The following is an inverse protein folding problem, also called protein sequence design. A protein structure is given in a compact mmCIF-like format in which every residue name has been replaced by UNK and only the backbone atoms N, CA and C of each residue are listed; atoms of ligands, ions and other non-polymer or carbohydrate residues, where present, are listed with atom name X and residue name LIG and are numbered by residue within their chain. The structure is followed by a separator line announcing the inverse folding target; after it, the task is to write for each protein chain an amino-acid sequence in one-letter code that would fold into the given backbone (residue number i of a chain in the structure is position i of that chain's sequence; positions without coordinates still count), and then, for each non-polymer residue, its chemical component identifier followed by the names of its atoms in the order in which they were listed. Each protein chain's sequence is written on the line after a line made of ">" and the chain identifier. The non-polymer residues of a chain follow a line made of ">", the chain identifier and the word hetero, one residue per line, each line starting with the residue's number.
data_IF_088886397220
#
_entry.id   IF_088886397220
#
_cell.length_a   1.000
_cell.length_b   1.000
_cell.length_c   1.000
_cell.angle_alpha   90.00
_cell.angle_beta   90.00
_cell.angle_gamma   90.00
#
_symmetry.space_group_name_H-M   'P 1'
#
loop_
_entity.id
_entity.type
_entity.pdbx_description
1 polymer ?
#
# COMPACT_ATOMS: atom_id res chain seq x y z
N UNK A 1 -36.46 39.50 -41.23
CA UNK A 1 -36.12 37.99 -40.15
C UNK A 1 -36.72 37.20 -40.05
N UNK A 2 -36.57 36.00 -40.85
CA UNK A 2 -37.38 34.77 -40.83
C UNK A 2 -38.25 34.13 -39.57
N UNK A 3 -39.77 33.93 -39.51
CA UNK A 3 -40.31 33.57 -38.63
C UNK A 3 -39.69 32.04 -37.64
N UNK A 4 -38.85 31.87 -38.09
CA UNK A 4 -38.47 30.68 -37.81
C UNK A 4 -37.31 30.79 -37.19
N UNK A 5 -36.26 32.04 -37.70
CA UNK A 5 -35.27 32.24 -36.66
C UNK A 5 -35.78 32.69 -34.84
N UNK A 6 -36.81 33.30 -35.16
CA UNK A 6 -37.85 34.13 -34.02
C UNK A 6 -38.22 33.15 -33.10
N UNK A 7 -38.52 31.86 -33.42
CA UNK A 7 -38.72 30.79 -32.52
C UNK A 7 -38.03 30.15 -32.13
N UNK A 8 -36.96 29.62 -32.27
CA UNK A 8 -35.69 29.26 -32.03
C UNK A 8 -34.99 30.43 -30.79
N UNK A 9 -35.43 31.40 -30.99
CA UNK A 9 -34.41 32.39 -30.09
C UNK A 9 -35.81 32.36 -28.92
N UNK A 10 -37.03 32.51 -29.31
CA UNK A 10 -37.56 32.68 -27.69
C UNK A 10 -37.76 31.16 -27.31
N UNK A 11 -37.86 29.93 -27.70
CA UNK A 11 -37.64 28.49 -27.31
C UNK A 11 -36.58 28.91 -26.43
N UNK A 12 -35.49 29.17 -26.72
CA UNK A 12 -34.08 29.12 -26.00
C UNK A 12 -34.15 30.21 -24.89
N UNK A 13 -34.65 30.60 -24.72
CA UNK A 13 -34.67 32.24 -23.53
C UNK A 13 -35.85 32.51 -22.80
N UNK A 14 -36.81 31.05 -23.13
CA UNK A 14 -38.45 30.78 -23.06
C UNK A 14 -37.56 31.07 -20.84
N UNK A 15 -36.58 30.42 -20.33
CA UNK A 15 -36.44 30.43 -19.09
C UNK A 15 -36.36 31.71 -18.35
N UNK A 16 -35.44 32.21 -19.11
CA UNK A 16 -34.99 33.97 -18.82
C UNK A 16 -36.47 34.90 -18.00
N UNK A 17 -37.35 34.28 -19.39
CA UNK A 17 -38.60 35.40 -19.66
C UNK A 17 -39.94 34.66 -18.67
N UNK A 18 -39.83 33.41 -17.74
CA UNK A 18 -40.48 33.02 -16.86
C UNK A 18 -39.57 33.16 -15.82
N UNK A 19 -38.14 33.40 -15.75
CA UNK A 19 -37.68 33.91 -13.97
C UNK A 19 -38.25 35.35 -14.16
N UNK A 20 -38.37 36.22 -15.13
CA UNK A 20 -38.41 37.62 -15.15
C UNK A 20 -40.09 37.76 -14.88
N UNK A 21 -40.26 36.88 -15.59
CA UNK A 21 -42.25 36.86 -15.01
C UNK A 21 -42.66 36.69 -13.38
N UNK A 22 -42.13 35.50 -12.88
CA UNK A 22 -42.06 35.07 -11.61
C UNK A 22 -41.56 35.88 -10.64
N UNK A 23 -40.45 36.60 -11.30
CA UNK A 23 -39.67 37.96 -10.32
C UNK A 23 -40.88 38.78 -10.58
N UNK A 24 -41.26 39.57 -11.38
CA UNK A 24 -42.17 40.57 -11.04
C UNK A 24 -43.66 40.49 -10.51
N UNK A 25 -44.36 39.10 -10.44
CA UNK A 25 -45.23 38.93 -9.81
C UNK A 25 -45.06 38.49 -8.63
N UNK A 26 -43.63 38.22 -7.91
CA UNK A 26 -43.28 38.42 -6.66
C UNK A 26 -43.60 40.04 -6.07
N UNK A 27 -42.27 40.71 -6.90
CA UNK A 27 -42.88 41.96 -6.43
C UNK A 27 -43.76 42.82 -6.65
N UNK A 28 -44.66 42.40 -7.49
CA UNK A 28 -46.33 42.69 -6.99
C UNK A 28 -47.02 42.77 -6.04
N UNK A 29 -46.85 41.50 -5.73
CA UNK A 29 -47.36 41.05 -4.43
C UNK A 29 -47.02 41.52 -3.09
N UNK A 30 -45.41 41.74 -3.43
CA UNK A 30 -44.83 42.79 -2.15
C UNK A 30 -45.34 43.96 -2.25
N UNK A 31 -45.31 44.61 -3.06
CA UNK A 31 -45.68 46.00 -2.94
C UNK A 31 -47.30 46.26 -2.77
N UNK A 32 -47.83 44.83 -2.93
CA UNK A 32 -49.61 44.88 -2.65
C UNK A 32 -49.88 44.55 -1.22
N UNK A 33 -48.84 43.80 -0.74
CA UNK A 33 -48.92 43.41 1.00
C UNK A 33 -48.27 44.46 1.48
N UNK A 34 -46.82 45.70 0.73
CA UNK A 34 -46.59 46.61 1.90
C UNK A 34 -47.12 47.77 2.03
N UNK A 35 -48.95 48.16 0.85
CA UNK A 35 -49.72 48.94 1.35
C UNK A 35 -50.75 48.36 1.72
N UNK A 36 -50.85 47.22 2.45
CA UNK A 36 -51.54 47.59 4.22
C UNK A 36 -51.13 47.54 4.69
N UNK A 37 -49.96 48.31 5.02
CA UNK A 37 -49.34 48.71 6.22
C UNK A 37 -49.01 50.10 6.64
N UNK A 38 -49.43 50.42 7.62
CA UNK A 38 -49.31 52.07 7.97
C UNK A 38 -47.76 52.40 7.88
N UNK A 39 -47.57 53.47 7.82
CA UNK A 39 -46.26 54.18 7.87
C UNK A 39 -45.00 53.71 8.90
N UNK A 40 -45.57 53.44 10.38
CA UNK A 40 -44.79 53.35 11.05
C UNK A 40 -44.78 51.40 11.22
N UNK A 41 -45.74 50.78 10.30
CA UNK A 41 -44.90 49.53 10.50
C UNK A 41 -44.09 49.09 9.69
N UNK A 42 -44.36 49.79 8.53
CA UNK A 42 -43.46 49.58 7.50
C UNK A 42 -41.96 49.88 7.77
N UNK A 43 -41.43 51.11 8.76
CA UNK A 43 -40.46 51.06 9.49
C UNK A 43 -39.42 50.01 10.48
N UNK A 44 -40.95 49.49 11.21
CA UNK A 44 -40.25 47.86 11.48
C UNK A 44 -40.15 46.90 10.58
N UNK A 45 -40.80 47.03 9.36
CA UNK A 45 -40.24 45.61 8.56
C UNK A 45 -39.06 46.13 7.71
N UNK A 46 -38.71 47.62 7.20
CA UNK A 46 -37.62 47.93 6.80
C UNK A 46 -36.38 47.25 7.31
N UNK A 47 -36.37 47.91 8.99
CA UNK A 47 -35.94 47.29 10.33
C UNK A 47 -35.49 45.82 10.34
N UNK A 48 -36.00 45.09 10.30
CA UNK A 48 -36.38 43.72 10.05
C UNK A 48 -35.85 42.99 9.19
N UNK A 49 -36.22 43.46 7.91
CA UNK A 49 -35.18 43.12 5.90
C UNK A 49 -33.99 43.60 6.42
N UNK A 50 -33.37 44.75 6.47
CA UNK A 50 -32.08 44.72 7.14
C UNK A 50 -31.36 44.06 8.06
N UNK A 51 -31.88 43.76 8.91
CA UNK A 51 -31.34 42.42 9.76
C UNK A 51 -31.06 41.40 9.57
N UNK A 52 -32.39 40.90 8.89
CA UNK A 52 -32.21 39.56 7.61
C UNK A 52 -31.11 39.59 7.11
N UNK A 53 -31.07 40.62 6.01
CA UNK A 53 -30.13 40.57 5.18
C UNK A 53 -28.96 40.77 5.28
N UNK A 54 -28.43 41.67 6.59
CA UNK A 54 -26.66 40.95 7.25
C UNK A 54 -26.68 39.62 7.55
N UNK A 55 -27.95 38.95 8.11
CA UNK A 55 -27.58 38.14 8.74
C UNK A 55 -27.66 36.70 7.48
N UNK A 56 -28.46 36.76 6.14
CA UNK A 56 -27.82 36.41 5.70
C UNK A 56 -26.78 36.45 4.64
N UNK A 57 -26.22 37.44 4.32
CA UNK A 57 -25.02 37.57 3.59
C UNK A 57 -23.70 37.15 4.39
N UNK A 58 -23.79 37.38 6.35
CA UNK A 58 -22.81 36.61 6.89
C UNK A 58 -23.01 35.48 7.25
N UNK A 59 -24.10 35.33 7.45
CA UNK A 59 -24.42 33.89 7.62
C UNK A 59 -24.38 32.49 6.97
N UNK A 60 -25.03 33.21 5.83
CA UNK A 60 -24.54 32.48 4.76
C UNK A 60 -23.12 32.26 3.81
N UNK A 61 -22.03 33.14 4.13
CA UNK A 61 -20.90 33.50 3.87
C UNK A 61 -20.38 32.71 4.73
N UNK A 62 -20.43 32.71 6.16
CA UNK A 62 -19.64 31.99 7.19
C UNK A 62 -20.35 30.52 7.03
N UNK A 63 -21.64 29.81 6.63
CA UNK A 63 -21.90 28.51 6.34
C UNK A 63 -21.11 28.25 5.31
N UNK A 64 -21.14 28.91 3.87
CA UNK A 64 -20.05 28.28 2.67
C UNK A 64 -18.47 28.35 3.21
N UNK A 65 -17.75 29.23 4.07
CA UNK A 65 -17.09 29.17 4.55
C UNK A 65 -16.29 27.96 5.22
N UNK A 66 -17.44 27.58 5.78
CA UNK A 66 -16.90 26.04 7.02
C UNK A 66 -17.36 25.22 6.04
N UNK A 67 -18.18 24.87 5.26
CA UNK A 67 -18.87 23.72 4.51
C UNK A 67 -17.03 23.51 3.91
N UNK A 68 -16.70 24.22 3.07
CA UNK A 68 -15.84 24.37 1.82
C UNK A 68 -14.30 24.27 2.24
N UNK A 69 -14.31 25.17 3.92
CA UNK A 69 -13.30 24.69 5.12
C UNK A 69 -13.29 22.84 5.20
N UNK A 70 -14.56 22.04 5.68
CA UNK A 70 -14.40 21.03 5.99
C UNK A 70 -14.34 20.09 4.98
N UNK A 71 -14.55 20.49 3.56
CA UNK A 71 -14.06 19.61 2.50
C UNK A 71 -12.99 19.99 2.28
N UNK A 72 -11.92 20.88 1.74
CA UNK A 72 -10.96 21.06 1.78
C UNK A 72 -9.70 20.36 2.82
N UNK A 73 -10.30 19.63 3.69
CA UNK A 73 -9.28 19.59 5.13
C UNK A 73 -9.45 17.98 4.63
N UNK A 74 -10.71 17.59 4.27
CA UNK A 74 -11.33 16.37 4.11
C UNK A 74 -10.23 15.84 2.89
N UNK A 75 -9.90 16.39 1.56
CA UNK A 75 -9.25 16.46 0.70
C UNK A 75 -7.95 16.20 1.22
N UNK A 76 -7.27 17.22 1.94
CA UNK A 76 -6.06 17.01 1.93
C UNK A 76 -5.71 15.75 3.34
N UNK A 77 -6.68 15.09 4.01
CA UNK A 77 -6.70 13.89 5.04
C UNK A 77 -6.51 12.60 3.74
N UNK A 78 -7.16 12.47 2.56
CA UNK A 78 -7.34 11.96 2.05
C UNK A 78 -5.88 12.14 0.91
N UNK A 79 -5.59 12.87 0.56
CA UNK A 79 -4.18 13.27 -0.29
C UNK A 79 -2.60 12.46 0.65
N UNK A 80 -2.85 13.41 1.93
CA UNK A 80 -1.80 12.54 2.72
C UNK A 80 -2.27 11.00 2.80
N UNK A 81 -3.05 10.61 2.93
CA UNK A 81 -3.19 9.54 3.14
C UNK A 81 -2.87 8.32 1.52
N UNK A 82 -3.13 9.07 0.54
CA UNK A 82 -2.76 8.67 -1.18
C UNK A 82 -1.20 8.83 -0.77
N UNK A 83 -0.55 9.86 -0.53
CA UNK A 83 0.91 9.80 -0.51
C UNK A 83 1.82 8.74 0.12
N UNK A 84 1.10 8.80 1.46
CA UNK A 84 1.64 7.52 2.70
C UNK A 84 1.49 6.14 1.87
N UNK A 85 0.41 6.02 1.22
CA UNK A 85 0.27 4.83 0.76
C UNK A 85 1.04 4.42 -0.50
N UNK A 86 1.38 5.53 -1.16
CA UNK A 86 2.00 5.19 -2.33
C UNK A 86 3.73 5.38 -2.52
N UNK A 87 4.31 6.02 -1.04
CA UNK A 87 5.46 5.83 -0.34
C UNK A 87 5.43 4.73 -0.10
N UNK A 88 4.77 3.71 0.86
CA UNK A 88 4.99 2.65 1.26
C UNK A 88 5.37 1.80 0.11
N UNK A 89 4.10 1.59 -1.09
CA UNK A 89 3.70 0.93 -1.68
C UNK A 89 5.53 0.94 -3.19
N UNK A 90 5.90 2.19 -2.92
CA UNK A 90 7.19 2.30 -4.11
C UNK A 90 8.72 1.53 -3.08
N UNK A 91 8.49 2.06 -2.12
CA UNK A 91 9.46 1.34 -1.02
C UNK A 91 9.53 0.07 -0.35
N UNK A 92 8.28 -0.60 -0.86
CA UNK A 92 7.71 -2.27 -0.86
C UNK A 92 8.52 -2.75 -1.84
N UNK A 93 7.56 -2.05 -3.72
CA UNK A 93 8.46 -2.64 -4.80
C UNK A 93 9.72 -2.47 -4.81
N UNK A 94 10.85 -1.60 -4.23
CA UNK A 94 12.22 -1.64 -4.52
C UNK A 94 12.73 -2.35 -3.60
N UNK A 95 12.13 -3.21 -2.20
CA UNK A 95 12.83 -3.61 -1.71
C UNK A 95 12.80 -5.14 -2.48
N UNK A 96 11.54 -5.20 -3.09
CA UNK A 96 11.37 -6.38 -3.93
C UNK A 96 12.33 -6.84 -5.18
N UNK A 97 12.39 -5.55 -5.80
CA UNK A 97 13.44 -5.87 -7.15
C UNK A 97 14.79 -5.86 -6.52
N UNK A 98 15.50 -5.41 -5.54
CA UNK A 98 16.69 -5.92 -4.82
C UNK A 98 16.61 -7.26 -4.31
N UNK A 99 16.11 -8.00 -3.80
CA UNK A 99 16.10 -9.42 -3.55
C UNK A 99 15.37 -10.27 -5.09
N UNK A 100 15.14 -9.69 -5.94
CA UNK A 100 14.77 -10.60 -6.99
C UNK A 100 16.37 -10.39 -7.83
N UNK A 101 16.56 -9.11 -7.59
CA UNK A 101 18.18 -8.69 -8.23
C UNK A 101 19.39 -9.59 -7.97
N UNK A 102 18.68 -9.71 -7.00
CA UNK A 102 20.26 -10.70 -5.50
C UNK A 102 19.93 -12.46 -5.93
N UNK A 103 18.84 -12.59 -6.87
CA UNK A 103 18.99 -14.31 -7.24
C UNK A 103 17.83 -14.92 -6.15
N UNK A 104 17.05 -14.19 -4.81
CA UNK A 104 16.56 -14.86 -4.00
C UNK A 104 15.50 -16.21 -4.84
N UNK A 105 15.15 -16.10 -5.88
CA UNK A 105 14.35 -16.79 -6.46
C UNK A 105 15.21 -18.39 -6.88
N UNK A 106 16.04 -17.97 -6.84
CA UNK A 106 17.25 -19.47 -7.63
C UNK A 106 17.66 -19.88 -6.41
N UNK A 107 18.02 -19.14 -5.63
CA UNK A 107 18.83 -19.60 -3.87
C UNK A 107 17.51 -20.10 -3.55
N UNK A 108 16.38 -20.11 -3.18
CA UNK A 108 15.52 -21.20 -2.88
C UNK A 108 15.03 -22.16 -3.87
N UNK A 109 15.06 -22.19 -4.73
CA UNK A 109 15.23 -23.79 -5.34
C UNK A 109 16.36 -24.06 -5.68
N UNK A 110 17.35 -24.13 -5.05
CA UNK A 110 18.55 -24.54 -5.39
C UNK A 110 18.75 -25.11 -3.55
N UNK A 111 18.42 -24.39 -2.37
CA UNK A 111 18.26 -24.70 -1.27
C UNK A 111 17.17 -25.73 -0.99
N UNK A 112 16.06 -25.86 -1.47
CA UNK A 112 15.23 -26.57 -2.04
C UNK A 112 15.75 -28.07 -2.94
N UNK A 113 16.15 -27.52 -3.43
CA UNK A 113 17.25 -29.46 -4.75
C UNK A 113 18.59 -30.13 -3.76
N UNK A 114 18.71 -29.10 -3.34
CA UNK A 114 19.99 -29.86 -2.13
C UNK A 114 19.19 -30.41 -0.90
N UNK A 115 18.49 -29.74 -0.13
CA UNK A 115 17.86 -30.14 0.72
C UNK A 115 17.56 -31.56 0.52
N UNK A 116 16.62 -31.77 -0.90
CA UNK A 116 15.63 -33.22 -1.03
C UNK A 116 17.17 -33.99 -1.61
N UNK A 117 18.22 -33.34 -1.83
CA UNK A 117 18.97 -34.64 -2.45
C UNK A 117 19.64 -35.23 -1.11
N UNK A 118 19.92 -34.68 0.24
CA UNK A 118 19.97 -35.31 1.42
C UNK A 118 19.42 -36.40 1.85
N UNK A 119 18.15 -36.39 1.49
CA UNK A 119 17.38 -37.81 1.04
C UNK A 119 17.90 -38.75 0.44
N UNK A 120 17.83 -38.98 -0.92
CA UNK A 120 18.01 -39.96 -1.59
C UNK A 120 19.48 -40.09 -2.48
N UNK A 121 20.65 -38.76 -2.47
CA UNK A 121 21.93 -39.29 -2.38
C UNK A 121 22.54 -39.87 -1.19
N UNK A 122 22.83 -41.19 -0.92
CA UNK A 122 22.91 -41.76 0.20
C UNK A 122 24.47 -41.48 0.17
N UNK A 123 25.30 -41.54 -0.69
CA UNK A 123 27.04 -41.34 -1.14
C UNK A 123 26.92 -40.08 -1.11
N UNK A 124 26.57 -38.88 -1.22
CA UNK A 124 27.06 -37.91 -1.51
C UNK A 124 26.27 -36.83 -0.61
N UNK A 125 26.08 -36.83 0.60
CA UNK A 125 25.62 -36.06 1.80
C UNK A 125 26.50 -35.26 1.75
N UNK A 126 27.97 -35.41 2.33
CA UNK A 126 29.02 -34.33 2.24
C UNK A 126 28.43 -33.33 1.25
N UNK A 127 28.33 -32.99 -0.22
CA UNK A 127 28.53 -32.47 -1.07
C UNK A 127 27.19 -31.29 -0.60
N UNK A 128 26.04 -32.20 -0.34
CA UNK A 128 24.57 -31.66 -0.63
C UNK A 128 25.11 -30.46 0.70
N UNK A 129 25.69 -30.73 1.99
CA UNK A 129 25.57 -29.99 3.01
C UNK A 129 26.32 -29.14 2.81
N UNK A 130 27.95 -29.16 1.68
CA UNK A 130 28.81 -27.91 1.26
C UNK A 130 28.01 -27.12 0.53
N UNK A 131 26.82 -27.36 -0.66
CA UNK A 131 26.08 -26.65 -1.05
C UNK A 131 25.46 -25.83 -0.56
N UNK A 132 24.53 -26.38 0.55
CA UNK A 132 23.22 -26.18 1.28
C UNK A 132 24.43 -24.49 2.48
N UNK A 133 25.63 -25.35 2.49
CA UNK A 133 26.23 -23.84 3.66
C UNK A 133 26.62 -22.74 2.95
N UNK A 134 26.78 -22.88 1.56
CA UNK A 134 27.19 -22.05 0.34
C UNK A 134 25.79 -20.95 0.39
N UNK A 135 24.85 -21.72 -0.10
CA UNK A 135 23.84 -21.35 -0.08
C UNK A 135 23.06 -20.15 1.10
N UNK A 136 23.52 -21.01 2.36
CA UNK A 136 23.35 -19.96 3.61
C UNK A 136 23.69 -18.89 3.43
N UNK A 137 25.22 -19.20 3.52
CA UNK A 137 25.87 -17.51 2.96
C UNK A 137 25.42 -16.47 2.34
N UNK A 138 25.06 -17.18 0.83
CA UNK A 138 23.91 -15.92 0.38
C UNK A 138 23.16 -15.50 0.62
N UNK A 139 22.16 -16.32 1.19
CA UNK A 139 21.27 -15.58 2.07
C UNK A 139 21.24 -14.64 3.66
N UNK A 140 22.87 -14.75 3.90
CA UNK A 140 23.10 -13.27 4.94
C UNK A 140 23.71 -12.37 4.33
N UNK A 141 24.58 -12.65 3.11
CA UNK A 141 25.00 -11.75 2.64
C UNK A 141 23.98 -10.63 1.87
N UNK A 142 22.71 -11.36 1.49
CA UNK A 142 20.92 -10.86 0.70
C UNK A 142 20.29 -9.95 2.10
N UNK A 143 20.43 -10.41 3.17
CA UNK A 143 19.91 -10.32 4.40
C UNK A 143 20.77 -8.47 4.79
N UNK A 144 22.26 -8.87 4.50
CA UNK A 144 23.02 -7.41 4.72
C UNK A 144 23.00 -6.41 4.51
N UNK A 145 22.85 -6.95 2.48
CA UNK A 145 22.80 -5.70 1.34
C UNK A 145 21.36 -5.35 0.88
N UNK A 146 20.19 -6.01 1.39
CA UNK A 146 19.03 -5.48 0.75
C UNK A 146 18.55 -4.71 2.52
N UNK A 147 18.12 -3.37 1.57
CA UNK A 147 17.36 -2.42 2.74
C UNK A 147 15.60 -2.70 2.93
N UNK A 148 15.49 -3.45 4.43
CA UNK A 148 14.07 -4.01 4.62
C UNK A 148 12.87 -2.90 4.73
N UNK A 149 11.96 -2.44 3.93
CA UNK A 149 11.23 -1.29 4.07
C UNK A 149 10.27 -2.28 4.49
N UNK A 150 9.65 -3.07 4.57
CA UNK A 150 8.41 -3.68 5.22
C UNK A 150 8.79 -4.56 6.32
N UNK A 151 8.32 -4.04 7.39
CA UNK A 151 8.50 -4.88 8.85
C UNK A 151 8.27 -6.54 9.17
N UNK A 152 7.17 -6.61 8.24
CA UNK A 152 6.85 -8.05 8.00
C UNK A 152 8.27 -9.16 7.33
N UNK A 153 8.30 -8.57 5.87
CA UNK A 153 9.67 -9.26 5.37
C UNK A 153 11.24 -9.23 6.05
N UNK A 154 10.97 -8.06 6.84
CA UNK A 154 12.52 -7.78 7.62
C UNK A 154 12.23 -9.02 9.01
N UNK A 155 10.96 -8.57 9.63
CA UNK A 155 10.95 -10.06 10.67
C UNK A 155 11.41 -11.05 9.94
N UNK A 156 10.87 -11.41 9.27
CA UNK A 156 11.05 -12.96 8.29
C UNK A 156 12.19 -13.13 7.98
N UNK A 157 13.13 -12.56 7.57
CA UNK A 157 14.40 -12.48 7.16
C UNK A 157 15.15 -12.91 8.81
N UNK A 158 15.23 -11.66 9.62
CA UNK A 158 15.08 -11.53 11.03
C UNK A 158 15.30 -13.02 11.65
N UNK A 159 14.43 -13.57 11.62
CA UNK A 159 14.16 -15.62 11.82
C UNK A 159 15.15 -16.21 11.32
N UNK A 160 14.73 -15.98 9.63
CA UNK A 160 15.65 -16.97 8.87
C UNK A 160 17.29 -16.85 9.31
N UNK A 161 18.15 -15.71 9.35
CA UNK A 161 19.13 -15.47 9.96
C UNK A 161 19.62 -15.96 11.03
N UNK A 162 18.42 -16.08 12.55
CA UNK A 162 18.83 -16.80 13.71
C UNK A 162 18.91 -18.52 13.15
N UNK A 163 17.84 -18.98 12.57
CA UNK A 163 17.90 -20.36 12.25
C UNK A 163 18.72 -20.65 10.96
N UNK A 164 19.33 -19.73 10.54
CA UNK A 164 21.47 -19.89 10.12
C UNK A 164 22.00 -20.34 10.96
N UNK A 165 22.20 -19.29 11.97
CA UNK A 165 23.48 -19.56 12.93
C UNK A 165 23.35 -20.52 13.61
N UNK A 166 21.95 -21.09 14.49
CA UNK A 166 21.81 -22.08 14.96
C UNK A 166 22.46 -23.32 13.99
N UNK A 167 21.97 -23.59 12.95
CA UNK A 167 22.67 -24.52 11.70
C UNK A 167 23.62 -24.53 11.70
N UNK A 168 24.84 -23.42 11.63
CA UNK A 168 25.72 -23.21 11.79
C UNK A 168 26.83 -23.37 12.66
N UNK A 169 26.06 -23.13 13.98
CA UNK A 169 26.91 -23.88 15.20
C UNK A 169 26.62 -25.36 15.11
N UNK A 170 26.20 -26.06 14.37
CA UNK A 170 26.07 -27.86 14.92
C UNK A 170 27.45 -28.18 14.31
N UNK A 171 28.20 -28.83 15.40
CA UNK A 171 29.09 -29.43 14.88
C UNK A 171 29.57 -30.25 13.44
N UNK A 172 28.86 -30.59 13.18
CA UNK A 172 28.55 -31.39 11.97
C UNK A 172 28.54 -30.63 10.68
N UNK A 173 28.27 -29.47 10.88
CA UNK A 173 28.19 -28.44 9.60
C UNK A 173 29.28 -28.03 9.65
N UNK A 174 30.36 -27.76 10.72
CA UNK A 174 31.63 -26.95 10.99
C UNK A 174 32.53 -27.60 10.34
N UNK A 175 32.40 -29.37 10.43
CA UNK A 175 33.30 -30.72 9.89
C UNK A 175 33.58 -30.15 8.49
N UNK A 176 32.30 -29.48 7.74
CA UNK A 176 32.68 -29.64 5.85
C UNK A 176 33.04 -28.54 5.72
N UNK A 177 34.29 -28.66 5.04
CA UNK A 177 35.24 -27.39 4.68
C UNK A 177 35.71 -27.86 3.74
N UNK A 178 36.29 -26.92 2.79
CA UNK A 178 36.93 -26.62 1.29
C UNK A 178 37.86 -27.56 1.25
N UNK A 179 38.51 -27.29 2.19
CA UNK A 179 40.17 -28.18 2.13
C UNK A 179 40.15 -29.65 2.40
N UNK A 180 39.30 -30.52 2.54
CA UNK A 180 39.37 -31.82 2.64
C UNK A 180 40.20 -32.62 1.81
N UNK A 181 40.80 -33.32 2.08
CA UNK A 181 40.99 -34.67 1.10
C UNK A 181 40.05 -35.93 1.15
N UNK A 182 39.92 -36.78 0.17
CA UNK A 182 38.50 -37.50 -0.06
C UNK A 182 38.89 -38.64 1.20
N UNK A 183 40.18 -38.94 1.83
CA UNK A 183 39.48 -39.19 3.43
C UNK A 183 39.17 -38.67 4.24
N UNK A 184 39.10 -37.68 4.06
CA UNK A 184 38.60 -36.68 5.09
C UNK A 184 37.10 -36.75 5.13
N UNK A 185 36.98 -36.23 3.47
CA UNK A 185 35.56 -36.07 3.25
C UNK A 185 34.42 -37.47 3.78
N UNK A 186 35.42 -38.73 3.61
CA UNK A 186 34.32 -39.60 3.48
C UNK A 186 34.48 -39.95 5.04
N UNK A 187 35.15 -39.70 5.85
CA UNK A 187 34.90 -39.98 7.26
C UNK A 187 33.63 -38.86 7.74
N UNK A 188 34.02 -37.66 7.23
CA UNK A 188 33.10 -36.57 7.51
C UNK A 188 31.62 -37.44 7.02
N UNK A 189 31.56 -37.58 5.79
CA UNK A 189 30.32 -37.79 5.14
C UNK A 189 29.73 -39.63 6.14
N UNK A 190 31.08 -40.03 6.50
CA UNK A 190 29.93 -41.20 8.02
C UNK A 190 29.12 -40.26 8.96
N UNK A 191 29.31 -39.60 9.34
CA UNK A 191 29.07 -38.39 10.26
C UNK A 191 27.81 -37.66 10.19
N UNK A 192 27.68 -37.01 8.78
CA UNK A 192 26.69 -36.55 8.08
C UNK A 192 25.56 -37.65 7.44
N UNK A 193 25.80 -39.02 7.43
CA UNK A 193 24.52 -40.07 7.17
C UNK A 193 23.56 -40.06 8.66
N UNK A 194 24.44 -39.87 9.38
CA UNK A 194 23.80 -40.18 10.46
C UNK A 194 22.57 -39.20 11.67
N UNK A 195 23.24 -37.84 10.84
CA UNK A 195 22.56 -36.60 11.29
C UNK A 195 21.30 -36.26 9.81
N UNK A 196 21.44 -37.02 9.13
CA UNK A 196 20.93 -36.17 7.53
C UNK A 196 19.52 -36.05 7.46
N UNK A 197 18.92 -36.42 8.50
CA UNK A 197 17.13 -36.09 8.84
C UNK A 197 17.13 -34.82 9.10
N UNK A 198 17.88 -34.83 10.48
CA UNK A 198 17.77 -33.53 11.58
C UNK A 198 18.22 -32.29 10.42
N UNK A 199 19.29 -32.32 9.65
CA UNK A 199 19.45 -31.74 8.64
C UNK A 199 18.40 -31.49 7.55
N UNK A 200 18.17 -31.99 7.54
CA UNK A 200 16.70 -32.09 5.87
C UNK A 200 15.80 -31.13 6.67
N UNK A 201 15.47 -31.92 8.07
CA UNK A 201 14.41 -31.14 8.55
C UNK A 201 14.37 -29.10 9.22
N UNK A 202 15.92 -29.34 9.74
CA UNK A 202 16.46 -27.56 9.68
C UNK A 202 16.38 -26.77 9.05
N UNK A 203 16.93 -27.59 7.50
CA UNK A 203 17.05 -26.62 6.24
C UNK A 203 15.48 -26.62 5.92
N UNK A 204 14.68 -27.50 5.73
CA UNK A 204 13.22 -27.28 5.49
C UNK A 204 12.72 -26.30 6.02
N UNK A 205 13.10 -26.10 7.51
CA UNK A 205 12.26 -24.61 8.32
C UNK A 205 12.49 -23.66 7.56
N UNK A 206 14.28 -23.40 7.31
CA UNK A 206 14.57 -22.28 6.82
C UNK A 206 14.03 -22.25 5.01
N UNK A 207 14.00 -22.87 4.15
CA UNK A 207 13.02 -22.83 3.28
C UNK A 207 11.44 -22.68 2.68
N UNK A 208 10.78 -23.18 4.41
CA UNK A 208 9.71 -22.76 4.34
C UNK A 208 9.33 -21.28 4.48
N UNK A 209 10.32 -20.80 5.91
CA UNK A 209 10.35 -19.56 6.10
C UNK A 209 10.37 -18.22 5.13
N UNK A 210 11.60 -18.90 4.10
CA UNK A 210 12.12 -18.09 2.48
C UNK A 210 11.09 -18.29 1.56
N UNK A 211 10.75 -19.48 1.39
CA UNK A 211 8.47 -19.56 0.46
C UNK A 211 7.55 -18.70 0.57
N UNK A 212 7.48 -18.27 1.90
CA UNK A 212 6.89 -17.12 2.76
C UNK A 212 6.96 -15.60 2.62
N UNK A 213 8.04 -15.59 1.63
CA UNK A 213 8.55 -14.40 0.91
C UNK A 213 8.24 -14.34 -0.25
N UNK A 214 8.21 -13.29 -1.36
CA UNK A 214 6.85 -12.26 -0.94
C UNK A 214 5.66 -12.93 -0.79
N UNK A 215 4.47 -12.63 -0.05
CA UNK A 215 3.54 -12.94 -0.01
C UNK A 215 2.48 -11.67 -0.77
N UNK A 216 3.44 -10.72 -1.20
CA UNK A 216 1.96 -9.68 -1.51
C UNK A 216 2.66 -9.26 -3.31
N UNK A 217 1.65 -9.44 -3.92
CA UNK A 217 1.88 -9.16 -5.34
C UNK A 217 1.95 -7.49 -5.65
N UNK A 218 2.36 -7.14 -6.19
CA UNK A 218 2.48 -5.65 -6.79
C UNK A 218 1.09 -5.35 -7.45
N UNK A 219 0.46 -6.01 -7.97
CA UNK A 219 -1.32 -6.11 -8.48
C UNK A 219 -2.02 -5.75 -7.58
N UNK A 220 -1.99 -6.61 -5.79
CA UNK A 220 -2.84 -6.05 -5.12
C UNK A 220 -2.26 -4.97 -4.33
N UNK A 221 -1.31 -4.44 -4.03
CA UNK A 221 -0.97 -3.21 -3.71
C UNK A 221 -1.34 -1.69 -4.54
N UNK A 222 -1.71 -1.76 -5.54
CA UNK A 222 -1.76 -0.93 -6.83
C UNK A 222 -3.32 -0.96 -6.40
N UNK A 223 -4.19 -2.14 -6.65
CA UNK A 223 -5.52 -2.07 -6.56
C UNK A 223 -6.04 -1.28 -4.94
N UNK A 224 -5.00 -1.31 -3.94
CA UNK A 224 -5.49 -1.03 -2.79
C UNK A 224 -5.19 0.57 -2.74
N UNK A 225 -4.99 1.28 -3.83
CA UNK A 225 -4.25 2.70 -4.05
C UNK A 225 -5.71 3.05 -5.05
N UNK A 226 -6.46 2.32 -5.87
CA UNK A 226 -7.86 2.81 -6.14
C UNK A 226 -8.76 3.10 -5.43
#
# INVERSE_FOLDING_TARGET
>A
MSRGKIQVWILKNIWYVLLGAIGGIGIMIIFYILNFFNEKSLEVIKVCISFTAIFATFGGAYWGAKISGDNALKLKKKEINYERKKEYVTDHHKMLSDLESKGLNAIKQDLKKWNNNLLYEEDQVYVCVFEIKEILEQIESIYSEVEFTDKICGNKFKEIQKNIKDVKRMEWINEVVHNLDESGKEQVNKNLKKNKHEIFRLIKKIGYSLDEIPKYDIYELEKGLR
#
